data_IF_603624473266
#
_entry.id   IF_603624473266
#
_cell.length_a   1.000
_cell.length_b   1.000
_cell.length_c   1.000
_cell.angle_alpha   90.00
_cell.angle_beta   90.00
_cell.angle_gamma   90.00
#
_symmetry.space_group_name_H-M   'P 1'
#
loop_
_entity.id
_entity.type
_entity.pdbx_description
1 polymer ?
#
# COMPACT_ATOMS: atom_id res chain seq x y z
N UNK A 1 -3.47 -8.83 2.08
CA UNK A 1 -2.26 -10.05 2.01
C UNK A 1 -1.44 -9.73 0.62
N UNK A 2 -2.39 -11.38 -0.53
CA UNK A 2 -1.67 -11.96 -1.56
C UNK A 2 -1.50 -11.01 -2.57
N UNK A 3 -2.59 -10.32 -2.22
CA UNK A 3 -1.85 -9.13 -3.88
C UNK A 3 -1.73 -8.01 -3.44
N UNK A 4 -1.59 -7.25 -2.24
CA UNK A 4 -0.33 -6.26 -2.17
C UNK A 4 1.23 -7.13 -2.27
N UNK A 5 1.33 -8.61 -2.23
CA UNK A 5 2.33 -9.29 -2.61
C UNK A 5 2.41 -9.32 -3.96
N UNK A 6 2.02 -9.40 -5.14
CA UNK A 6 1.91 -9.03 -6.26
C UNK A 6 1.68 -7.73 -6.96
N UNK A 7 1.38 -6.78 -6.11
CA UNK A 7 0.84 -5.60 -6.59
C UNK A 7 2.60 -4.61 -6.39
N UNK A 8 3.24 -5.34 -5.61
CA UNK A 8 4.76 -4.69 -5.11
C UNK A 8 5.73 -5.05 -6.60
N UNK A 9 5.09 -6.25 -7.32
CA UNK A 9 5.89 -6.58 -8.63
C UNK A 9 6.10 -6.24 -9.47
N UNK A 10 5.86 -5.35 -10.02
CA UNK A 10 5.62 -4.63 -11.50
C UNK A 10 6.19 -3.35 -11.58
N UNK A 11 6.19 -2.91 -9.83
CA UNK A 11 7.37 -1.67 -9.76
C UNK A 11 8.61 -1.87 -9.59
N UNK A 12 8.83 -2.91 -8.81
CA UNK A 12 10.28 -3.62 -8.88
C UNK A 12 11.18 -3.88 -10.06
N UNK A 13 9.97 -4.95 -11.01
CA UNK A 13 10.66 -5.21 -12.19
C UNK A 13 11.01 -4.16 -13.07
N UNK A 14 10.00 -3.42 -12.66
CA UNK A 14 10.02 -1.83 -13.92
C UNK A 14 11.47 -1.05 -13.31
N UNK A 15 11.67 -0.89 -12.07
CA UNK A 15 12.53 -0.49 -11.10
C UNK A 15 13.94 -1.39 -11.99
N UNK A 16 14.12 -2.08 -12.02
CA UNK A 16 15.40 -3.17 -12.43
C UNK A 16 15.78 -2.92 -13.81
N UNK A 17 14.49 -3.22 -14.97
CA UNK A 17 14.89 -2.65 -16.55
C UNK A 17 15.30 -0.70 -16.12
N UNK A 18 14.92 -0.12 -16.47
CA UNK A 18 15.26 1.18 -15.93
C UNK A 18 16.50 1.63 -16.10
N UNK A 19 16.70 0.84 -14.19
CA UNK A 19 18.03 0.94 -13.87
C UNK A 19 19.24 0.64 -14.37
N UNK A 20 18.92 -0.82 -15.26
CA UNK A 20 20.11 -1.54 -15.83
C UNK A 20 20.19 -0.61 -16.98
N UNK A 21 18.81 -0.44 -17.76
CA UNK A 21 18.87 0.61 -18.94
C UNK A 21 19.77 1.87 -18.74
N UNK A 22 19.62 2.73 -17.67
CA UNK A 22 20.33 3.63 -17.19
C UNK A 22 21.62 3.61 -16.90
N UNK A 23 22.13 2.62 -16.54
CA UNK A 23 23.44 2.16 -16.63
C UNK A 23 23.92 1.97 -17.78
N UNK A 24 23.55 1.02 -18.15
CA UNK A 24 23.76 0.87 -19.79
C UNK A 24 24.24 1.66 -20.91
N UNK A 25 23.23 2.87 -21.20
CA UNK A 25 23.14 3.68 -21.92
C UNK A 25 23.97 4.88 -21.22
N UNK A 26 24.45 5.17 -19.79
CA UNK A 26 24.49 6.40 -19.22
C UNK A 26 23.66 8.14 -19.37
N UNK A 27 22.87 7.06 -19.57
CA UNK A 27 21.21 8.38 -19.62
C UNK A 27 20.70 8.51 -18.47
N UNK A 28 19.77 9.64 -18.30
CA UNK A 28 18.94 9.67 -16.76
C UNK A 28 17.51 9.51 -16.85
N UNK A 29 17.42 8.64 -16.16
CA UNK A 29 15.89 7.99 -16.39
C UNK A 29 14.81 9.03 -15.81
N UNK A 30 14.88 10.15 -15.78
CA UNK A 30 13.54 11.31 -16.17
C UNK A 30 12.87 10.77 -14.33
N UNK A 31 13.60 10.80 -13.40
CA UNK A 31 13.29 10.23 -12.39
C UNK A 31 12.12 9.04 -11.87
N UNK A 32 11.71 8.20 -13.19
CA UNK A 32 10.89 7.53 -13.21
C UNK A 32 11.67 5.79 -11.94
N UNK A 33 12.84 5.58 -12.01
CA UNK A 33 13.46 5.10 -11.07
C UNK A 33 12.81 4.96 -9.80
N UNK A 34 12.79 6.17 -9.24
CA UNK A 34 12.47 6.87 -7.89
C UNK A 34 11.08 6.50 -7.91
N UNK A 35 10.32 7.25 -8.74
CA UNK A 35 8.64 7.02 -8.83
C UNK A 35 8.32 5.27 -8.79
N UNK A 36 8.97 4.39 -9.61
CA UNK A 36 8.42 3.50 -9.40
C UNK A 36 8.37 2.39 -8.32
N UNK A 37 10.25 2.59 -7.39
CA UNK A 37 10.42 2.58 -6.16
C UNK A 37 9.43 3.03 -5.18
N UNK A 38 9.35 4.38 -5.13
CA UNK A 38 7.91 4.79 -3.78
C UNK A 38 6.95 4.16 -4.16
N UNK A 39 6.18 3.30 -5.13
CA UNK A 39 5.14 2.59 -5.48
C UNK A 39 5.50 1.31 -5.39
N UNK A 40 6.55 0.75 -4.80
CA UNK A 40 6.80 -0.65 -4.68
C UNK A 40 6.58 -0.34 -3.29
N UNK A 41 7.12 0.20 -2.70
CA UNK A 41 7.24 0.29 -1.24
C UNK A 41 6.20 1.08 -0.57
N UNK A 42 5.18 1.58 -1.10
CA UNK A 42 3.63 1.74 -0.70
C UNK A 42 2.86 0.47 -0.59
N UNK A 43 3.27 -0.57 -1.37
CA UNK A 43 2.81 -1.66 -1.66
C UNK A 43 3.14 -2.53 -0.80
N UNK A 44 4.52 -2.26 0.16
CA UNK A 44 4.81 -3.02 0.97
C UNK A 44 4.46 -2.66 1.94
N UNK A 45 4.12 -1.36 2.46
CA UNK A 45 4.08 -0.55 3.66
C UNK A 45 2.32 -1.04 3.72
N UNK A 46 1.27 -1.39 2.41
CA UNK A 46 0.20 -2.24 2.69
C UNK A 46 0.28 -3.71 3.48
N UNK A 47 1.16 -3.82 2.79
CA UNK A 47 1.03 -5.47 3.17
C UNK A 47 1.20 -5.41 4.73
N UNK A 48 2.83 -4.84 5.55
CA UNK A 48 3.26 -4.32 6.51
C UNK A 48 1.74 -4.15 7.93
N UNK A 49 1.10 -3.54 6.79
CA UNK A 49 -0.16 -2.59 7.90
C UNK A 49 -0.89 -3.89 8.23
N UNK A 50 -1.53 -4.92 7.21
CA UNK A 50 -2.34 -6.05 7.36
C UNK A 50 -1.76 -6.92 8.40
N UNK A 51 -0.26 -6.99 8.15
CA UNK A 51 0.28 -8.28 9.06
C UNK A 51 0.24 -7.48 10.91
N UNK A 52 0.67 -6.52 10.77
CA UNK A 52 0.83 -5.75 12.18
C UNK A 52 -0.50 -5.60 13.04
N UNK A 53 -1.70 -5.34 11.75
CA UNK A 53 -2.71 -5.35 12.76
C UNK A 53 -3.40 -6.53 12.35
N UNK A 54 -2.96 -7.84 11.77
CA UNK A 54 -3.50 -9.62 12.46
C UNK A 54 -2.69 -9.73 13.39
N UNK A 55 -1.66 -9.53 14.16
CA UNK A 55 -0.61 -9.34 15.11
C UNK A 55 -1.61 -9.23 16.11
N UNK A 56 -2.25 -7.93 16.27
CA UNK A 56 -2.84 -7.30 17.37
C UNK A 56 -4.26 -7.89 17.84
N UNK A 57 -4.75 -8.68 16.37
CA UNK A 57 -6.08 -9.06 17.14
C UNK A 57 -5.62 -10.63 17.32
N UNK A 58 -6.24 -11.07 18.45
CA UNK A 58 -6.67 -12.26 18.88
C UNK A 58 -7.43 -13.08 18.19
N UNK A 59 -7.29 -13.97 17.19
CA UNK A 59 -7.79 -15.59 16.83
C UNK A 59 -9.32 -15.51 16.00
N UNK A 60 -9.87 -14.39 15.83
CA UNK A 60 -11.17 -14.89 14.83
C UNK A 60 -11.63 -13.48 13.38
N UNK A 61 -10.24 -13.00 13.22
CA UNK A 61 -10.95 -11.84 11.79
C UNK A 61 -10.50 -12.83 10.86
N UNK A 62 -10.97 -13.29 10.45
CA UNK A 62 -11.03 -13.78 8.61
C UNK A 62 -10.73 -12.99 7.96
N UNK A 63 -8.73 -12.64 7.98
CA UNK A 63 -8.28 -11.90 7.26
C UNK A 63 -8.31 -12.68 5.60
N UNK A 64 -8.72 -13.63 5.54
CA UNK A 64 -8.72 -14.05 4.39
C UNK A 64 -8.98 -13.99 2.93
N UNK A 65 -8.41 -12.97 2.57
CA UNK A 65 -8.28 -12.66 0.74
C UNK A 65 -9.52 -11.75 0.07
N UNK A 66 -9.70 -11.03 1.25
CA UNK A 66 -10.46 -10.08 0.05
C UNK A 66 -9.78 -9.16 -0.11
N UNK A 67 -9.49 -8.96 -1.53
CA UNK A 67 -9.05 -7.94 -2.45
C UNK A 67 -9.82 -7.20 -2.76
N UNK A 68 -11.06 -6.75 -2.82
CA UNK A 68 -12.39 -6.82 -3.38
C UNK A 68 -12.75 -5.74 -2.39
N UNK A 69 -12.02 -4.09 -2.59
CA UNK A 69 -12.64 -2.64 -2.18
C UNK A 69 -12.26 -2.50 -1.02
N UNK A 70 -11.17 -1.40 -0.64
CA UNK A 70 -11.33 -0.50 0.52
C UNK A 70 -12.52 -0.12 1.11
N UNK A 71 -13.55 0.18 -0.59
CA UNK A 71 -14.89 0.74 0.04
C UNK A 71 -15.90 -0.15 0.64
N UNK A 72 -15.51 -1.66 0.69
CA UNK A 72 -16.44 -2.59 0.55
C UNK A 72 -16.13 -2.55 2.40
N UNK A 73 -14.88 -2.61 2.42
CA UNK A 73 -13.60 -2.70 3.84
C UNK A 73 -14.38 -1.30 5.00
N UNK A 74 -14.65 -0.63 4.72
CA UNK A 74 -14.74 0.99 5.20
C UNK A 74 -16.87 0.89 5.50
N UNK A 75 -17.30 0.05 4.59
CA UNK A 75 -18.87 -0.11 5.07
C UNK A 75 -18.84 -0.89 5.95
N UNK A 76 -17.81 -1.94 5.93
CA UNK A 76 -18.02 -3.07 6.90
C UNK A 76 -17.58 -2.08 8.40
N UNK A 77 -16.36 -1.71 8.29
CA UNK A 77 -15.70 -1.08 9.83
C UNK A 77 -17.29 -0.51 10.21
N UNK A 78 -17.76 0.59 9.07
CA UNK A 78 -18.83 1.45 10.02
C UNK A 78 -20.27 0.69 10.24
N UNK A 79 -20.51 -0.47 10.04
CA UNK A 79 -21.62 -1.34 10.49
C UNK A 79 -20.67 -2.32 11.25
N UNK A 80 -19.47 -1.93 11.83
CA UNK A 80 -19.21 -2.37 13.51
C UNK A 80 -19.27 -4.09 13.29
N UNK A 81 -18.60 -4.49 11.99
CA UNK A 81 -18.62 -6.13 12.05
C UNK A 81 -16.99 -6.40 12.18
N UNK A 82 -15.79 -5.36 12.13
CA UNK A 82 -14.91 -5.20 12.82
C UNK A 82 -14.29 -4.22 13.58
N UNK A 83 -13.91 -4.80 14.59
CA UNK A 83 -13.05 -3.95 15.45
C UNK A 83 -12.18 -3.02 15.23
N UNK A 84 -12.19 -1.55 15.52
CA UNK A 84 -11.08 -0.63 15.47
C UNK A 84 -10.24 -0.56 15.96
N UNK A 85 -9.48 -1.49 15.76
CA UNK A 85 -7.62 -1.40 16.41
C UNK A 85 -6.93 -0.67 16.62
N UNK A 86 -5.94 0.07 17.56
CA UNK A 86 -5.04 1.37 17.34
C UNK A 86 -4.25 0.50 15.94
N UNK A 87 -3.73 1.02 15.36
CA UNK A 87 -2.94 1.20 14.57
C UNK A 87 -1.52 0.96 14.92
N UNK A 88 -0.65 -0.04 14.40
CA UNK A 88 0.54 -0.42 14.50
C UNK A 88 1.80 0.87 14.55
N UNK A 89 2.67 1.44 15.40
CA UNK A 89 2.99 2.37 15.36
C UNK A 89 4.17 2.59 13.74
N UNK A 90 4.65 1.27 13.34
CA UNK A 90 5.26 2.13 11.82
C UNK A 90 4.21 2.14 10.96
N UNK A 91 3.14 2.34 10.68
CA UNK A 91 2.03 2.67 9.84
C UNK A 91 2.00 4.28 10.14
N UNK A 92 1.75 4.29 11.52
CA UNK A 92 1.36 5.98 12.01
C UNK A 92 2.75 6.75 12.10
N UNK A 93 4.17 6.25 11.98
CA UNK A 93 5.05 7.19 11.34
C UNK A 93 5.35 6.84 9.83
N UNK A 94 4.82 6.05 9.20
CA UNK A 94 5.07 6.45 7.70
C UNK A 94 4.12 7.31 7.29
N UNK A 95 2.94 6.85 7.35
CA UNK A 95 1.53 7.89 7.14
C UNK A 95 1.89 9.37 7.96
N UNK A 96 2.68 9.24 8.78
CA UNK A 96 2.18 10.66 10.15
C UNK A 96 0.98 10.84 10.90
N UNK A 97 0.40 9.88 11.06
CA UNK A 97 -0.94 9.66 11.37
C UNK A 97 -0.73 10.31 12.95
N UNK A 98 -1.91 11.38 13.48
CA UNK A 98 -1.69 11.61 14.81
C UNK A 98 -1.85 10.57 15.58
N UNK A 99 -1.21 10.35 17.00
CA UNK A 99 -1.42 9.79 17.90
C UNK A 99 -2.49 9.43 18.23
N UNK A 100 -2.67 7.62 18.43
CA UNK A 100 -4.21 7.19 18.63
C UNK A 100 -5.06 7.21 17.80
N UNK A 101 -4.36 7.18 16.27
CA UNK A 101 -5.35 6.36 14.84
C UNK A 101 -5.42 5.33 15.19
N UNK A 102 -7.07 4.76 14.25
CA UNK A 102 -7.40 3.74 14.51
C UNK A 102 -7.41 3.37 12.87
N UNK A 103 -7.67 2.10 13.12
CA UNK A 103 -7.43 1.16 11.23
C UNK A 103 -8.38 2.22 10.30
N UNK A 104 -9.28 2.84 10.74
CA UNK A 104 -10.51 3.17 9.45
C UNK A 104 -9.07 4.87 8.95
N UNK A 105 -8.53 5.38 9.71
CA UNK A 105 -7.63 6.15 9.28
C UNK A 105 -6.48 5.75 8.55
N UNK A 106 -6.14 4.68 8.43
CA UNK A 106 -5.24 4.22 7.51
C UNK A 106 -5.97 3.48 6.65
N UNK A 107 -7.09 2.70 6.20
CA UNK A 107 -7.53 2.71 5.42
C UNK A 107 -7.70 3.71 4.77
N UNK A 108 -8.46 5.07 5.36
CA UNK A 108 -8.55 6.12 4.33
C UNK A 108 -7.57 6.90 3.69
N UNK A 109 -6.18 6.61 4.41
CA UNK A 109 -4.74 6.98 3.47
C UNK A 109 -4.43 6.43 2.90
N UNK A 110 -4.67 4.90 2.97
CA UNK A 110 -4.40 4.08 1.64
C UNK A 110 -4.97 4.25 0.89
N UNK A 111 -6.64 4.49 1.06
CA UNK A 111 -7.30 4.96 -0.31
C UNK A 111 -6.96 5.99 -1.38
N UNK A 112 -6.44 6.82 -0.80
CA UNK A 112 -5.65 8.33 -0.80
C UNK A 112 -4.84 7.64 -2.26
N UNK A 113 -4.08 6.74 -1.96
CA UNK A 113 -2.61 6.39 -2.29
C UNK A 113 -2.87 5.76 -3.68
N UNK A 114 -3.73 4.93 -3.56
CA UNK A 114 -4.36 4.15 -4.44
C UNK A 114 -4.53 4.90 -5.60
N UNK A 115 -5.62 6.04 -5.34
CA UNK A 115 -6.47 6.71 -6.17
C UNK A 115 -5.30 7.52 -6.87
N UNK A 116 -4.28 8.18 -6.08
CA UNK A 116 -3.15 8.75 -6.73
C UNK A 116 -1.98 7.58 -7.96
N UNK A 117 -1.72 6.37 -7.54
CA UNK A 117 -1.20 5.66 -8.40
C UNK A 117 -1.72 5.28 -9.95
N UNK A 118 -3.35 4.90 -9.44
CA UNK A 118 -3.81 4.66 -10.84
C UNK A 118 -4.04 5.72 -11.57
N UNK A 119 -3.92 6.80 -11.29
CA UNK A 119 -3.90 8.31 -12.04
C UNK A 119 -2.35 8.61 -12.80
N UNK A 120 -1.33 7.66 -11.80
CA UNK A 120 -0.12 7.86 -12.40
C UNK A 120 0.26 6.75 -13.19
N UNK A 121 -0.47 5.61 -12.99
CA UNK A 121 0.17 4.86 -13.79
C UNK A 121 -0.87 4.78 -15.29
N UNK A 122 -1.67 5.39 -15.25
CA UNK A 122 -2.94 5.55 -16.57
C UNK A 122 -1.72 6.73 -17.38
N UNK A 123 -1.20 7.85 -16.61
CA UNK A 123 -0.36 8.50 -17.04
C UNK A 123 1.19 8.26 -17.95
N UNK A 124 1.40 7.33 -17.51
CA UNK A 124 2.24 6.78 -17.64
C UNK A 124 2.59 5.61 -18.80
N UNK A 125 1.24 5.32 -19.21
CA UNK A 125 0.81 4.29 -20.03
C UNK A 125 0.03 4.95 -21.09
N UNK A 126 0.02 6.83 -21.35
CA UNK A 126 -0.33 7.41 -22.94
C UNK A 126 1.17 7.57 -23.34
#
# INVERSE_FOLDING_TARGET
>A
MMLEMVAVVPGMVGVMLLHCKSLRRFEHSGGWIKALLEEAENERMHLMTFMGAAMVGESNCDYRARHILQYLFLSELDKGQFENVPTPAIVNDYWRLPAGSILRDVVMVVRTDEAHLSDVNHFASE
#
